data_IF_801354636787
#
_entry.id   IF_801354636787
#
_cell.length_a   1.000
_cell.length_b   1.000
_cell.length_c   1.000
_cell.angle_alpha   90.00
_cell.angle_beta   90.00
_cell.angle_gamma   90.00
#
_symmetry.space_group_name_H-M   'P 1'
#
loop_
_entity.id
_entity.type
_entity.pdbx_description
1 polymer ?
#
# COMPACT_ATOMS: atom_id res chain seq x y z
N UNK A 1 -67.02 39.81 -12.25
CA UNK A 1 -68.85 40.04 -13.00
C UNK A 1 -68.85 38.87 -14.45
N UNK A 2 -70.13 37.93 -14.12
CA UNK A 2 -70.65 37.06 -15.21
C UNK A 2 -71.47 37.05 -13.97
N UNK A 3 -72.90 37.47 -14.69
CA UNK A 3 -74.01 37.79 -13.88
C UNK A 3 -74.68 36.17 -14.08
N UNK A 4 -75.32 36.04 -12.97
CA UNK A 4 -76.15 34.81 -12.37
C UNK A 4 -77.52 34.89 -12.21
N UNK A 5 -78.16 34.84 -13.35
CA UNK A 5 -79.73 34.93 -13.35
C UNK A 5 -80.12 34.08 -13.10
N UNK A 6 -80.82 33.41 -11.77
CA UNK A 6 -81.41 32.56 -11.41
C UNK A 6 -82.80 32.43 -12.63
N UNK A 7 -83.11 31.17 -13.33
CA UNK A 7 -84.21 30.69 -13.91
C UNK A 7 -84.88 29.81 -12.97
N UNK A 8 -85.79 29.75 -12.14
CA UNK A 8 -86.82 28.72 -12.18
C UNK A 8 -87.28 28.24 -13.60
N UNK A 9 -87.00 27.07 -13.52
CA UNK A 9 -87.84 26.05 -14.59
C UNK A 9 -87.80 25.15 -13.63
N UNK A 10 -89.22 24.24 -13.83
CA UNK A 10 -90.27 23.43 -13.75
C UNK A 10 -88.96 22.17 -14.15
N UNK A 11 -89.28 21.06 -13.55
CA UNK A 11 -89.15 19.62 -14.24
C UNK A 11 -89.53 19.48 -15.57
N UNK A 12 -88.53 19.96 -16.22
CA UNK A 12 -87.99 19.31 -17.46
C UNK A 12 -87.05 18.15 -17.43
N UNK A 13 -87.28 17.04 -17.88
CA UNK A 13 -86.34 15.90 -18.13
C UNK A 13 -85.54 16.46 -19.30
N UNK A 14 -84.32 16.92 -18.44
CA UNK A 14 -83.33 16.75 -19.10
C UNK A 14 -82.87 15.67 -20.34
N UNK A 15 -83.13 15.37 -21.23
CA UNK A 15 -82.78 14.00 -22.11
C UNK A 15 -81.34 14.43 -22.67
N UNK A 16 -80.33 14.01 -21.76
CA UNK A 16 -79.03 14.39 -22.45
C UNK A 16 -78.70 13.79 -23.59
N UNK A 17 -79.01 14.28 -24.24
CA UNK A 17 -78.34 13.60 -26.04
C UNK A 17 -76.96 13.61 -26.37
N UNK A 18 -76.57 13.12 -25.70
CA UNK A 18 -74.97 12.63 -25.92
C UNK A 18 -74.75 12.16 -27.64
N UNK A 19 -73.99 12.84 -28.43
CA UNK A 19 -73.45 12.71 -29.31
C UNK A 19 -73.01 11.13 -29.75
N UNK A 20 -73.59 10.70 -30.42
CA UNK A 20 -72.59 9.14 -30.74
C UNK A 20 -71.61 9.16 -31.03
N UNK A 21 -71.22 10.27 -32.10
CA UNK A 21 -69.63 10.63 -32.11
C UNK A 21 -68.74 10.71 -30.63
N UNK A 22 -69.08 11.25 -29.67
CA UNK A 22 -68.53 12.06 -28.66
C UNK A 22 -68.13 10.43 -27.70
N UNK A 23 -69.19 9.62 -27.54
CA UNK A 23 -69.30 8.37 -27.36
C UNK A 23 -68.33 7.39 -27.84
N UNK A 24 -68.00 7.57 -29.44
CA UNK A 24 -67.72 6.93 -30.31
C UNK A 24 -65.55 6.89 -29.54
N UNK A 25 -65.80 8.52 -29.98
CA UNK A 25 -63.93 9.61 -29.89
C UNK A 25 -63.74 8.68 -27.96
N UNK A 26 -64.43 8.79 -27.01
CA UNK A 26 -64.53 8.80 -25.68
C UNK A 26 -64.30 7.02 -25.75
N UNK A 27 -64.52 6.09 -26.50
CA UNK A 27 -64.42 4.70 -26.69
C UNK A 27 -63.01 4.38 -26.75
N UNK A 28 -62.59 5.12 -27.87
CA UNK A 28 -61.12 4.78 -28.90
C UNK A 28 -60.05 5.19 -28.24
N UNK A 29 -60.14 6.35 -27.28
CA UNK A 29 -59.46 6.91 -26.55
C UNK A 29 -59.38 6.04 -25.16
N UNK A 30 -60.02 5.51 -24.24
CA UNK A 30 -60.35 4.50 -23.62
C UNK A 30 -59.42 3.42 -23.69
N UNK A 31 -59.51 2.80 -25.21
CA UNK A 31 -59.06 1.63 -26.02
C UNK A 31 -57.56 1.92 -25.87
N UNK A 32 -57.40 3.03 -26.62
CA UNK A 32 -55.83 3.49 -26.48
C UNK A 32 -54.83 3.69 -25.36
N UNK A 33 -55.53 4.69 -24.52
CA UNK A 33 -54.82 4.50 -23.35
C UNK A 33 -54.96 3.33 -22.67
N UNK A 34 -55.94 2.08 -22.63
CA UNK A 34 -55.68 0.03 -22.26
C UNK A 34 -54.38 -0.03 -23.43
N UNK A 35 -54.44 -0.08 -24.57
CA UNK A 35 -53.63 -0.52 -25.09
C UNK A 35 -52.14 -0.14 -24.44
N UNK A 36 -52.09 1.39 -24.51
CA UNK A 36 -50.49 1.67 -24.20
C UNK A 36 -50.37 1.39 -22.44
N UNK A 37 -51.54 1.31 -21.49
CA UNK A 37 -51.46 0.50 -20.37
C UNK A 37 -50.87 -0.87 -20.37
N UNK A 38 -51.28 -1.63 -21.23
CA UNK A 38 -50.99 -3.07 -21.61
C UNK A 38 -49.66 -3.59 -22.29
N UNK A 39 -49.40 -3.09 -23.02
CA UNK A 39 -48.50 -3.36 -24.08
C UNK A 39 -47.09 -2.26 -23.52
N UNK A 40 -47.47 -1.21 -22.96
CA UNK A 40 -45.87 0.23 -22.68
C UNK A 40 -45.96 -0.28 -21.31
N UNK A 41 -47.17 0.20 -20.63
CA UNK A 41 -46.85 0.84 -19.00
C UNK A 41 -46.36 -0.34 -18.37
N UNK A 42 -47.64 -1.58 -18.31
CA UNK A 42 -47.28 -2.75 -17.71
C UNK A 42 -45.74 -3.77 -17.62
N UNK A 43 -45.26 -3.70 -18.62
CA UNK A 43 -44.29 -4.70 -18.97
C UNK A 43 -42.76 -3.59 -18.96
N UNK A 44 -42.44 -2.05 -18.89
CA UNK A 44 -41.51 -1.27 -17.97
C UNK A 44 -41.71 -1.33 -16.51
N UNK A 45 -43.08 -1.61 -15.33
CA UNK A 45 -43.12 -1.54 -14.55
C UNK A 45 -42.54 -2.89 -14.10
N UNK A 46 -42.80 -3.78 -14.65
CA UNK A 46 -42.34 -5.12 -14.48
C UNK A 46 -40.82 -5.22 -14.84
N UNK A 47 -40.53 -4.91 -15.37
CA UNK A 47 -38.56 -4.50 -16.00
C UNK A 47 -38.09 -3.82 -15.06
N UNK A 48 -38.50 -2.95 -14.52
CA UNK A 48 -37.89 -1.75 -13.38
C UNK A 48 -37.88 -2.18 -12.03
N UNK A 49 -38.87 -3.69 -12.21
CA UNK A 49 -38.98 -3.99 -10.37
C UNK A 49 -38.29 -5.06 -10.58
N UNK A 50 -37.96 -5.73 -12.19
CA UNK A 50 -37.21 -6.82 -11.88
C UNK A 50 -36.02 -5.85 -11.56
N UNK A 51 -35.10 -5.44 -12.75
CA UNK A 51 -34.09 -4.73 -12.27
C UNK A 51 -33.49 -4.27 -10.43
N UNK A 52 -34.88 -3.33 -10.59
CA UNK A 52 -34.99 -3.24 -8.87
C UNK A 52 -34.77 -4.35 -8.08
N UNK A 53 -35.09 -5.30 -8.09
CA UNK A 53 -35.03 -6.50 -7.12
C UNK A 53 -33.48 -7.61 -7.60
N UNK A 54 -32.93 -6.88 -8.84
CA UNK A 54 -32.06 -7.63 -8.83
C UNK A 54 -30.63 -6.78 -8.54
N UNK A 55 -30.68 -5.42 -8.46
CA UNK A 55 -29.72 -4.68 -7.73
C UNK A 55 -29.87 -4.28 -6.41
N UNK A 56 -31.45 -4.43 -6.24
CA UNK A 56 -31.63 -3.72 -4.74
C UNK A 56 -32.39 -5.00 -3.83
N UNK A 57 -32.84 -5.96 -3.97
CA UNK A 57 -32.84 -7.21 -3.59
C UNK A 57 -32.31 -8.58 -3.58
N UNK A 58 -32.48 -9.39 -2.64
CA UNK A 58 -31.59 -10.15 -2.28
C UNK A 58 -30.44 -9.71 -1.11
N UNK A 59 -29.49 -10.97 -0.92
CA UNK A 59 -28.13 -10.52 -0.18
C UNK A 59 -27.14 -9.42 -1.11
N UNK A 60 -26.65 -8.44 -0.65
CA UNK A 60 -26.13 -7.54 -1.61
C UNK A 60 -24.33 -7.64 -1.40
N UNK A 61 -24.09 -7.96 -0.21
CA UNK A 61 -22.73 -8.42 0.40
C UNK A 61 -22.37 -9.21 0.07
N UNK A 62 -21.86 -9.62 -1.48
CA UNK A 62 -21.47 -10.80 -2.24
C UNK A 62 -20.74 -10.39 -3.14
N UNK A 63 -19.47 -10.94 -3.74
CA UNK A 63 -18.63 -11.14 -5.05
C UNK A 63 -18.83 -12.53 -5.90
N UNK A 64 -18.91 -12.45 -6.87
CA UNK A 64 -19.69 -13.56 -7.82
C UNK A 64 -18.30 -13.30 -9.07
N UNK A 65 -18.25 -14.63 -9.63
CA UNK A 65 -16.91 -14.10 -10.69
C UNK A 65 -17.54 -15.56 -11.41
N UNK A 66 -17.18 -15.86 -13.38
CA UNK A 66 -17.54 -17.02 -13.78
C UNK A 66 -15.87 -17.29 -14.06
N UNK A 67 -15.84 -18.66 -14.47
CA UNK A 67 -14.35 -19.19 -14.49
C UNK A 67 -14.61 -19.28 -15.67
N UNK A 68 -13.47 -18.64 -16.84
CA UNK A 68 -13.70 -18.00 -18.34
C UNK A 68 -13.68 -19.44 -19.18
N UNK A 69 -13.32 -20.36 -18.85
CA UNK A 69 -13.41 -21.72 -19.71
C UNK A 69 -14.69 -22.71 -19.30
N UNK A 70 -14.78 -23.24 -18.32
CA UNK A 70 -15.41 -23.95 -17.99
C UNK A 70 -17.01 -23.62 -17.28
N UNK A 71 -17.42 -21.99 -16.93
CA UNK A 71 -18.31 -21.51 -17.13
C UNK A 71 -19.18 -21.61 -15.63
N UNK A 72 -19.06 -22.35 -14.53
CA UNK A 72 -20.08 -21.96 -13.09
C UNK A 72 -19.64 -20.37 -12.44
N UNK A 73 -20.54 -20.52 -11.85
CA UNK A 73 -20.42 -19.20 -11.26
C UNK A 73 -20.20 -19.51 -9.52
N UNK A 74 -19.36 -18.73 -9.06
CA UNK A 74 -18.85 -18.81 -7.90
C UNK A 74 -19.18 -17.70 -7.11
N UNK A 75 -19.61 -17.57 -6.19
CA UNK A 75 -19.96 -16.75 -5.24
C UNK A 75 -19.43 -16.95 -3.81
N UNK A 76 -18.76 -15.84 -2.84
CA UNK A 76 -18.39 -15.62 -1.73
C UNK A 76 -19.15 -14.40 -1.06
N UNK A 77 -19.42 -14.71 0.23
CA UNK A 77 -20.50 -13.44 0.92
C UNK A 77 -19.27 -12.61 0.93
N UNK A 78 -19.45 -11.09 0.85
CA UNK A 78 -18.30 -10.50 1.42
C UNK A 78 -18.73 -9.74 2.95
N UNK A 79 -17.63 -10.15 3.97
CA UNK A 79 -18.13 -9.39 5.21
C UNK A 79 -18.03 -7.80 5.41
N UNK A 80 -18.88 -7.37 5.67
CA UNK A 80 -19.08 -6.14 6.12
C UNK A 80 -17.39 -5.45 6.32
N UNK A 81 -17.48 -3.71 5.25
CA UNK A 81 -15.50 -3.43 5.75
C UNK A 81 -15.53 -2.86 7.54
N UNK A 82 -15.25 -3.98 7.73
CA UNK A 82 -15.13 -3.54 9.21
C UNK A 82 -13.48 -2.90 9.49
N UNK A 83 -13.45 -1.64 9.77
CA UNK A 83 -12.21 -1.05 10.15
C UNK A 83 -11.31 -1.42 11.16
N UNK A 84 -11.62 -2.84 12.23
CA UNK A 84 -10.89 -3.52 12.95
C UNK A 84 -10.35 -4.58 11.77
N UNK A 85 -10.97 -5.32 11.26
CA UNK A 85 -9.94 -6.19 9.83
C UNK A 85 -9.34 -4.75 9.55
N UNK A 86 -9.08 -3.70 9.29
CA UNK A 86 -8.03 -2.51 8.67
C UNK A 86 -7.03 -2.51 9.71
N UNK A 87 -6.89 -3.29 10.59
CA UNK A 87 -5.45 -3.21 11.70
C UNK A 87 -4.26 -3.84 10.50
N UNK A 88 -4.34 -4.25 9.51
CA UNK A 88 -3.27 -4.49 8.44
C UNK A 88 -2.84 -3.18 7.99
N UNK A 89 -4.07 -2.36 7.96
CA UNK A 89 -3.12 -1.03 6.77
C UNK A 89 -2.41 0.02 8.27
N UNK A 90 -2.18 0.65 7.36
CA UNK A 90 -1.38 2.02 8.31
C UNK A 90 -1.98 2.81 9.16
N UNK A 91 -1.85 3.01 10.53
CA UNK A 91 -2.52 3.88 11.18
C UNK A 91 -2.89 5.34 10.35
N UNK A 92 -3.99 5.68 10.50
CA UNK A 92 -4.53 6.99 9.57
C UNK A 92 -4.54 6.95 8.23
N UNK A 93 -4.65 5.94 7.47
CA UNK A 93 -5.22 5.27 5.92
C UNK A 93 -6.57 4.63 5.89
N UNK A 94 -6.62 4.30 6.63
CA UNK A 94 -8.27 3.93 6.96
C UNK A 94 -9.07 4.53 6.61
N UNK A 95 -9.07 5.91 7.33
CA UNK A 95 -9.88 7.05 7.52
C UNK A 95 -9.85 7.69 6.01
N UNK A 96 -9.01 7.76 4.87
CA UNK A 96 -8.58 8.36 3.79
C UNK A 96 -8.86 7.47 3.02
N UNK A 97 -9.24 5.84 2.97
CA UNK A 97 -9.65 5.21 2.21
C UNK A 97 -11.22 4.99 1.74
N UNK A 98 -11.73 5.47 2.50
CA UNK A 98 -13.30 5.90 2.79
C UNK A 98 -13.56 6.78 1.69
N UNK A 99 -12.90 8.13 2.33
CA UNK A 99 -12.60 9.29 1.14
C UNK A 99 -12.28 9.33 0.07
N UNK A 100 -11.52 8.47 -0.30
CA UNK A 100 -10.85 8.05 -1.91
C UNK A 100 -11.85 7.28 -2.19
N UNK A 101 -12.46 6.18 -1.85
CA UNK A 101 -13.25 5.22 -2.29
C UNK A 101 -14.85 5.99 -3.12
N UNK A 102 -15.21 6.95 -2.34
CA UNK A 102 -16.17 8.10 -3.05
C UNK A 102 -16.03 9.28 -3.64
N UNK A 103 -14.59 9.85 -3.57
CA UNK A 103 -14.32 10.63 -4.18
C UNK A 103 -13.24 10.94 -5.44
N UNK A 104 -12.79 9.41 -5.72
CA UNK A 104 -12.21 8.99 -6.50
C UNK A 104 -13.08 8.37 -8.01
N UNK A 105 -12.52 9.95 -9.05
CA UNK A 105 -12.71 9.85 -10.65
C UNK A 105 -11.82 9.70 -11.02
N UNK A 106 -12.08 8.03 -12.17
CA UNK A 106 -10.89 8.24 -13.17
C UNK A 106 -10.90 9.03 -14.07
N UNK A 107 -12.02 10.37 -14.69
CA UNK A 107 -11.64 10.93 -15.70
C UNK A 107 -10.56 11.83 -14.43
N UNK A 108 -10.48 12.09 -13.44
CA UNK A 108 -9.34 12.97 -12.65
C UNK A 108 -8.03 12.37 -13.02
N UNK A 109 -7.68 11.25 -12.96
CA UNK A 109 -6.20 10.54 -13.01
C UNK A 109 -5.80 11.20 -13.99
N UNK A 110 -4.37 11.76 -13.53
CA UNK A 110 -2.70 12.22 -14.47
C UNK A 110 -1.89 11.55 -14.30
N UNK A 111 -1.12 11.23 -15.41
CA UNK A 111 -0.03 9.98 -15.42
C UNK A 111 -0.35 8.53 -14.14
N UNK A 112 -1.30 8.56 -14.08
CA UNK A 112 -1.36 7.00 -13.19
C UNK A 112 -1.80 7.43 -12.23
N UNK A 113 -2.16 8.47 -11.50
CA UNK A 113 -2.09 9.28 -10.02
C UNK A 113 -3.14 9.83 -10.05
N UNK A 114 -4.00 10.13 -9.21
CA UNK A 114 -4.87 10.90 -8.61
C UNK A 114 -4.73 10.96 -7.24
N UNK A 115 -4.82 12.37 -7.05
CA UNK A 115 -4.78 13.16 -6.09
C UNK A 115 -5.86 14.11 -5.26
N UNK A 116 -6.39 14.26 -4.20
CA UNK A 116 -6.98 15.44 -3.57
C UNK A 116 -6.85 15.63 -2.34
N UNK A 117 -7.26 16.50 -1.87
CA UNK A 117 -7.47 16.78 -0.41
C UNK A 117 -8.39 16.70 0.33
N UNK A 118 -8.41 15.76 1.62
CA UNK A 118 -9.50 15.27 2.30
C UNK A 118 -9.24 15.34 3.66
N UNK A 119 -10.62 15.32 4.00
CA UNK A 119 -10.94 15.95 5.93
C UNK A 119 -9.55 15.69 6.32
N UNK A 120 -9.05 14.54 6.00
CA UNK A 120 -7.31 13.32 7.11
C UNK A 120 -6.56 14.31 6.41
N UNK A 121 -6.27 14.91 5.10
CA UNK A 121 -5.14 15.27 4.34
C UNK A 121 -5.18 14.92 3.11
N UNK A 122 -3.88 15.63 2.51
CA UNK A 122 -3.83 15.42 1.02
C UNK A 122 -3.24 13.83 0.69
N UNK A 123 -3.86 13.09 -0.21
CA UNK A 123 -3.58 11.54 -0.52
C UNK A 123 -3.55 11.67 -1.77
N UNK A 124 -1.77 10.81 -2.55
CA UNK A 124 -2.22 10.56 -3.55
C UNK A 124 -2.60 8.74 -3.43
N UNK A 125 -3.27 8.75 -4.71
CA UNK A 125 -3.76 7.46 -4.95
C UNK A 125 -2.99 6.69 -6.45
N UNK A 126 -2.19 5.52 -6.76
CA UNK A 126 -1.59 5.03 -7.70
C UNK A 126 -3.10 4.16 -8.56
N UNK A 127 -3.37 5.18 -9.65
CA UNK A 127 -4.16 4.28 -10.19
C UNK A 127 -3.77 3.12 -11.16
N UNK A 128 -4.01 2.18 -11.49
CA UNK A 128 -3.79 0.43 -11.71
C UNK A 128 -4.72 0.13 -12.51
N UNK A 129 -4.72 0.19 -13.80
CA UNK A 129 -5.13 0.07 -15.01
C UNK A 129 -6.45 -1.25 -15.51
N UNK A 130 -5.94 -2.19 -14.78
CA UNK A 130 -6.62 -3.37 -14.85
C UNK A 130 -6.55 -3.94 -13.38
N UNK A 131 -7.82 -5.15 -12.90
CA UNK A 131 -8.06 -5.65 -11.69
C UNK A 131 -6.44 -6.82 -11.65
N UNK A 132 -5.77 -7.25 -13.01
CA UNK A 132 -4.65 -8.23 -12.93
C UNK A 132 -3.39 -7.14 -12.46
N UNK A 133 -2.96 -6.46 -13.33
CA UNK A 133 -2.10 -5.24 -12.71
C UNK A 133 -2.37 -4.85 -10.81
N UNK A 134 -3.59 -4.36 -10.36
CA UNK A 134 -3.94 -4.31 -9.15
C UNK A 134 -3.32 -5.92 -8.05
N UNK A 135 -3.90 -6.36 -8.80
CA UNK A 135 -3.38 -8.24 -7.71
C UNK A 135 -1.88 -8.60 -7.97
N UNK A 136 -1.81 -7.96 -9.27
CA UNK A 136 -0.37 -8.44 -8.94
C UNK A 136 0.81 -7.53 -8.18
N UNK A 137 0.16 -6.01 -8.21
CA UNK A 137 0.83 -5.53 -7.43
C UNK A 137 0.81 -5.58 -5.93
N UNK A 138 -0.81 -5.86 -5.62
CA UNK A 138 -0.80 -6.19 -4.07
C UNK A 138 -0.07 -7.63 -3.64
N UNK A 139 0.05 -8.63 -4.29
CA UNK A 139 0.82 -10.28 -4.29
C UNK A 139 2.33 -9.26 -4.18
N UNK A 140 3.22 -7.96 -4.52
CA UNK A 140 4.61 -8.04 -4.23
C UNK A 140 4.71 -8.57 -2.76
N UNK A 141 5.99 -8.50 -2.80
CA UNK A 141 6.52 -8.39 -1.27
C UNK A 141 7.32 -6.58 -1.24
N UNK A 142 7.05 -6.38 0.25
CA UNK A 142 7.61 -4.90 0.48
C UNK A 142 8.74 -4.35 -0.36
N UNK A 143 10.05 -5.81 -0.36
CA UNK A 143 11.33 -5.33 -1.26
C UNK A 143 10.56 -5.64 -2.72
N UNK A 144 10.08 -6.41 -3.41
CA UNK A 144 9.31 -6.42 -4.82
C UNK A 144 8.96 -4.49 -4.88
N UNK A 145 7.88 -4.84 -4.20
CA UNK A 145 6.88 -3.34 -4.21
C UNK A 145 8.09 -1.99 -4.56
N UNK A 146 9.49 -2.43 -3.63
CA UNK A 146 10.05 -1.14 -3.43
C UNK A 146 11.31 -1.07 -5.40
N UNK A 147 11.40 -2.33 -5.34
CA UNK A 147 12.50 -2.67 -7.11
C UNK A 147 11.82 -2.00 -8.32
N UNK A 148 10.21 -2.12 -8.26
CA UNK A 148 9.50 -2.41 -9.09
C UNK A 148 9.66 -0.98 -10.52
N UNK A 149 10.29 -1.82 -11.11
CA UNK A 149 11.04 -0.83 -12.43
C UNK A 149 10.08 -1.29 -13.90
N UNK A 150 9.41 -2.30 -13.49
CA UNK A 150 8.70 -3.08 -15.36
C UNK A 150 7.47 -2.36 -15.31
N UNK A 151 6.34 -1.43 -14.83
CA UNK A 151 5.70 -1.41 -15.16
C UNK A 151 5.79 0.09 -15.29
N UNK A 152 7.11 0.54 -15.70
CA UNK A 152 7.21 2.15 -16.80
C UNK A 152 6.63 3.49 -16.19
N UNK A 153 7.36 4.06 -16.18
CA UNK A 153 7.15 5.37 -15.15
C UNK A 153 6.42 5.42 -13.81
N UNK A 154 6.07 4.24 -13.04
CA UNK A 154 4.89 3.80 -12.68
C UNK A 154 5.90 3.14 -11.15
N UNK A 155 7.10 3.14 -11.16
CA UNK A 155 7.95 2.82 -10.17
C UNK A 155 7.84 4.64 -8.70
N UNK A 156 7.85 3.79 -7.31
CA UNK A 156 7.91 4.85 -6.86
C UNK A 156 9.31 5.34 -6.62
N UNK A 157 9.96 6.25 -7.29
CA UNK A 157 10.96 6.65 -7.62
C UNK A 157 12.20 5.63 -7.69
N UNK A 158 12.81 5.92 -8.83
CA UNK A 158 14.26 4.68 -9.70
C UNK A 158 15.48 5.15 -8.56
N UNK A 159 15.57 5.85 -7.72
CA UNK A 159 16.57 7.00 -7.30
C UNK A 159 17.21 6.79 -5.80
N UNK A 160 18.34 7.27 -5.94
CA UNK A 160 19.18 6.50 -4.54
C UNK A 160 19.91 7.94 -3.66
N UNK A 161 19.08 9.47 -4.17
CA UNK A 161 18.68 10.50 -3.73
C UNK A 161 17.55 11.20 -3.17
N UNK A 162 17.62 12.07 -1.75
CA UNK A 162 16.59 12.37 -1.15
C UNK A 162 15.72 13.29 -2.42
N UNK A 163 14.35 12.98 -2.50
CA UNK A 163 13.56 13.94 -2.96
C UNK A 163 12.93 14.81 -2.37
N UNK A 164 12.65 15.96 -3.39
CA UNK A 164 12.08 17.05 -2.08
C UNK A 164 10.46 16.72 -3.05
N UNK A 165 9.51 18.11 -2.83
CA UNK A 165 8.19 17.95 -3.62
C UNK A 165 8.17 18.49 -5.07
N UNK A 166 8.81 19.46 -5.35
CA UNK A 166 9.18 19.61 -6.38
C UNK A 166 9.44 18.84 -7.58
N UNK A 167 10.14 17.09 -7.01
CA UNK A 167 10.02 16.13 -8.14
C UNK A 167 8.84 15.94 -8.36
N UNK A 168 8.61 15.60 -9.87
CA UNK A 168 7.50 15.10 -10.27
C UNK A 168 6.77 13.96 -9.80
N UNK A 169 7.47 13.04 -9.18
CA UNK A 169 6.66 11.70 -8.00
C UNK A 169 6.24 12.56 -6.54
N UNK A 170 7.35 13.55 -6.30
CA UNK A 170 7.58 13.99 -5.05
C UNK A 170 6.21 14.62 -4.71
N UNK A 171 5.69 15.08 -5.43
CA UNK A 171 4.26 16.17 -5.25
C UNK A 171 3.33 14.80 -5.17
N UNK A 172 3.66 13.65 -5.35
CA UNK A 172 2.06 12.70 -5.53
C UNK A 172 2.55 12.40 -4.23
N UNK A 173 4.00 11.84 -3.54
CA UNK A 173 4.47 10.82 -2.23
C UNK A 173 4.66 12.04 -0.95
N UNK A 174 4.95 13.00 -1.37
CA UNK A 174 5.18 13.43 -0.10
C UNK A 174 3.71 14.16 0.42
N UNK A 175 2.46 14.85 0.44
CA UNK A 175 0.97 14.56 0.87
C UNK A 175 1.14 13.55 1.66
N UNK A 176 1.21 11.73 0.56
CA UNK A 176 1.20 10.53 2.02
C UNK A 176 1.75 10.55 2.97
N UNK A 177 3.08 10.92 2.62
CA UNK A 177 4.17 11.28 4.30
C UNK A 177 3.54 12.07 4.95
N UNK A 178 3.59 13.21 4.33
CA UNK A 178 2.83 14.39 5.48
C UNK A 178 1.78 14.09 6.33
N UNK A 179 0.79 13.11 5.51
CA UNK A 179 -0.32 12.80 6.42
C UNK A 179 -0.04 11.94 6.95
N UNK A 180 0.98 10.56 6.61
CA UNK A 180 0.98 9.84 8.12
C UNK A 180 2.26 9.76 8.97
N UNK A 181 2.88 11.36 9.00
CA UNK A 181 4.01 11.46 9.73
C UNK A 181 4.27 13.15 10.48
N UNK A 182 3.24 13.95 9.32
CA UNK A 182 3.51 15.41 9.29
C UNK A 182 4.88 16.09 9.08
N UNK A 183 5.88 15.06 8.32
CA UNK A 183 6.90 15.27 8.00
C UNK A 183 6.68 15.84 6.38
N UNK A 184 7.46 17.32 5.90
CA UNK A 184 7.42 17.93 5.26
C UNK A 184 8.71 17.83 4.01
N UNK A 185 9.21 17.19 4.56
CA UNK A 185 11.17 17.16 3.69
C UNK A 185 11.86 16.00 4.47
N UNK A 186 12.74 15.73 3.76
CA UNK A 186 13.75 14.32 4.42
C UNK A 186 14.30 14.37 5.92
N UNK A 187 14.53 15.75 6.26
CA UNK A 187 15.33 16.14 7.44
C UNK A 187 14.00 15.96 8.90
N UNK A 188 12.81 16.16 8.02
CA UNK A 188 11.81 15.63 9.32
C UNK A 188 11.04 14.36 9.02
N UNK A 189 11.06 14.00 8.29
CA UNK A 189 10.97 12.68 8.33
C UNK A 189 12.21 11.36 8.62
N UNK A 190 13.24 12.04 8.69
CA UNK A 190 14.31 11.33 9.33
C UNK A 190 14.24 10.39 10.57
N UNK A 191 13.25 10.78 11.66
CA UNK A 191 12.72 10.21 12.96
C UNK A 191 11.75 8.85 12.48
N UNK A 192 11.52 8.71 11.36
CA UNK A 192 10.58 7.46 10.93
C UNK A 192 11.43 6.75 10.25
N UNK A 193 12.68 6.88 10.13
CA UNK A 193 13.69 5.65 8.76
C UNK A 193 13.53 5.02 9.35
N UNK A 194 13.31 4.04 10.38
CA UNK A 194 13.11 3.00 10.83
C UNK A 194 12.21 2.26 11.28
N UNK A 195 10.90 2.84 11.08
CA UNK A 195 9.70 2.26 11.23
C UNK A 195 9.83 1.47 10.13
N UNK A 196 9.16 0.04 10.39
CA UNK A 196 9.08 -1.10 9.13
C UNK A 196 8.17 -0.90 8.39
N UNK A 197 7.10 0.03 8.84
CA UNK A 197 5.30 0.21 7.96
C UNK A 197 5.33 1.59 7.79
N UNK A 198 6.65 2.34 7.40
CA UNK A 198 6.56 3.56 6.50
C UNK A 198 8.03 3.33 5.45
N UNK A 199 7.85 1.99 4.65
CA UNK A 199 9.08 1.96 3.86
C UNK A 199 9.34 3.22 2.21
N UNK A 200 7.73 4.12 2.59
CA UNK A 200 7.78 5.01 1.29
C UNK A 200 8.61 6.33 2.25
N UNK A 201 9.28 6.47 3.21
CA UNK A 201 10.11 7.31 3.77
C UNK A 201 11.52 7.11 3.22
N UNK A 202 12.01 5.97 2.72
CA UNK A 202 13.35 5.26 2.91
C UNK A 202 13.19 5.33 1.14
N UNK A 203 12.00 4.90 0.49
CA UNK A 203 12.28 5.40 -0.70
C UNK A 203 12.51 7.13 -1.26
N UNK A 204 11.71 7.29 -0.79
CA UNK A 204 11.56 9.29 -0.90
C UNK A 204 12.90 9.90 -0.21
N UNK A 205 13.31 9.41 1.05
CA UNK A 205 14.26 9.88 1.92
C UNK A 205 15.69 8.74 1.79
N UNK A 206 16.47 7.94 0.36
CA UNK A 206 17.31 7.07 0.91
C UNK A 206 18.21 7.55 1.23
N UNK A 207 18.93 9.14 1.43
CA UNK A 207 20.47 9.32 1.73
C UNK A 207 19.96 9.44 3.51
N UNK A 208 18.90 10.43 3.27
CA UNK A 208 18.62 10.64 5.05
C UNK A 208 18.17 9.22 5.87
N UNK A 209 17.49 8.21 5.32
CA UNK A 209 17.63 7.08 5.98
C UNK A 209 18.83 6.09 6.10
N UNK A 210 19.93 6.53 4.98
CA UNK A 210 21.17 5.59 5.36
C UNK A 210 21.12 4.52 3.95
N UNK A 211 20.07 4.28 3.27
CA UNK A 211 19.96 3.24 2.03
C UNK A 211 21.26 3.66 1.39
N UNK A 212 22.12 4.51 1.00
CA UNK A 212 23.11 4.74 0.25
C UNK A 212 24.52 4.47 1.12
N UNK A 213 24.48 4.51 2.34
CA UNK A 213 25.59 4.05 3.14
C UNK A 213 25.70 2.92 3.76
N UNK A 214 26.87 1.76 3.85
CA UNK A 214 26.71 0.31 4.51
C UNK A 214 26.62 0.58 6.13
N UNK A 215 27.36 1.50 6.31
CA UNK A 215 27.45 2.07 7.81
C UNK A 215 26.52 2.71 8.17
N UNK A 216 25.31 2.87 8.10
CA UNK A 216 24.43 3.67 8.65
C UNK A 216 23.45 3.38 9.54
N UNK A 217 23.58 2.08 9.82
CA UNK A 217 23.20 1.66 10.68
C UNK A 217 21.67 1.42 11.07
N UNK A 218 21.33 1.06 9.58
CA UNK A 218 19.95 1.29 9.08
C UNK A 218 19.03 -0.67 9.36
N UNK A 219 18.38 -1.16 10.28
CA UNK A 219 17.89 -2.01 10.55
C UNK A 219 16.77 -2.95 9.55
N UNK A 220 16.23 -2.22 9.03
CA UNK A 220 15.22 -2.29 8.10
C UNK A 220 15.38 -1.83 6.85
N UNK A 221 15.54 -3.10 5.89
CA UNK A 221 15.96 -2.64 4.52
C UNK A 221 14.89 -2.59 3.50
N UNK A 222 13.50 -2.38 3.74
CA UNK A 222 11.94 -2.57 3.42
C UNK A 222 12.28 -1.24 2.63
N UNK A 223 11.81 -0.65 1.25
CA UNK A 223 12.17 0.80 0.44
C UNK A 223 13.82 1.36 0.76
N UNK A 224 14.64 0.76 0.95
CA UNK A 224 15.59 1.02 0.38
C UNK A 224 15.85 -0.07 -0.75
N UNK A 225 16.36 1.04 -1.73
CA UNK A 225 16.15 -0.06 -3.35
C UNK A 225 18.11 -1.06 -3.16
N UNK A 226 17.93 -2.29 -3.57
CA UNK A 226 18.78 -2.73 -4.15
C UNK A 226 19.80 -1.66 -5.30
N UNK A 227 19.32 -1.33 -6.20
CA UNK A 227 19.89 -0.14 -7.06
C UNK A 227 21.06 0.89 -6.01
N UNK A 228 21.07 1.23 -4.75
CA UNK A 228 21.17 1.82 -4.14
C UNK A 228 22.57 1.31 -3.65
N UNK A 229 22.49 -0.06 -3.47
CA UNK A 229 23.95 -0.46 -3.34
C UNK A 229 25.04 -0.53 -4.68
N UNK A 230 24.56 -0.40 -5.38
CA UNK A 230 25.39 -0.53 -6.24
C UNK A 230 25.86 1.22 -7.16
N UNK A 231 25.95 2.20 -5.88
CA UNK A 231 25.97 3.46 -6.24
C UNK A 231 27.36 3.32 -6.05
N UNK A 232 28.31 3.89 -6.74
CA UNK A 232 30.06 4.64 -6.17
C UNK A 232 30.09 5.01 -5.06
N UNK A 233 29.25 5.42 -4.17
CA UNK A 233 29.05 6.21 -2.82
C UNK A 233 29.00 4.71 -1.76
N UNK A 234 28.50 3.98 -2.11
CA UNK A 234 28.40 2.69 -1.37
C UNK A 234 29.12 1.48 -1.56
N UNK A 235 29.39 1.20 -2.73
CA UNK A 235 30.58 0.64 -3.12
C UNK A 235 31.94 1.37 -2.57
N UNK A 236 32.58 2.49 -2.88
CA UNK A 236 33.53 2.75 -2.20
C UNK A 236 33.56 2.65 -0.32
N UNK A 237 32.36 3.11 0.16
CA UNK A 237 32.27 2.71 1.32
C UNK A 237 32.37 1.37 2.39
N UNK A 238 32.55 0.49 1.38
CA UNK A 238 32.46 -1.17 1.83
C UNK A 238 33.80 -1.57 1.33
N UNK A 239 34.16 -0.52 0.04
CA UNK A 239 35.88 -1.05 -0.21
C UNK A 239 36.99 -0.77 0.83
N UNK A 240 36.37 0.57 1.53
CA UNK A 240 37.33 0.99 2.29
C UNK A 240 37.58 1.01 4.28
N UNK A 241 35.82 0.09 3.99
CA UNK A 241 35.91 -0.27 5.51
C UNK A 241 36.85 -1.53 6.26
N UNK A 242 36.72 -1.42 7.39
CA UNK A 242 37.82 -2.33 7.86
C UNK A 242 37.31 -3.83 8.29
N UNK A 243 38.53 -4.75 8.15
CA UNK A 243 37.43 -6.14 8.03
C UNK A 243 37.74 -6.11 9.74
N UNK A 244 37.09 -5.28 10.44
CA UNK A 244 37.49 -5.76 12.00
C UNK A 244 35.95 -5.23 13.10
N UNK A 245 35.43 -6.21 13.51
CA UNK A 245 34.22 -5.54 14.43
C UNK A 245 34.51 -4.43 14.95
N UNK A 246 33.34 -3.51 15.08
CA UNK A 246 33.57 -2.00 15.46
C UNK A 246 34.82 -1.56 15.38
N UNK A 247 35.64 -1.50 14.80
CA UNK A 247 36.89 -1.27 14.07
C UNK A 247 36.90 0.50 14.60
N UNK A 248 35.81 1.30 14.70
CA UNK A 248 35.74 2.51 14.43
C UNK A 248 34.51 2.94 15.38
N UNK A 249 34.29 4.49 15.96
CA UNK A 249 33.43 5.48 16.64
C UNK A 249 32.20 4.69 15.36
N UNK A 250 32.54 5.03 14.11
CA UNK A 250 30.86 5.16 13.39
C UNK A 250 30.07 4.25 12.98
N UNK A 251 31.09 2.34 13.03
CA UNK A 251 30.41 1.59 13.30
C UNK A 251 29.90 1.26 14.80
N UNK A 252 30.23 1.42 16.05
CA UNK A 252 30.02 1.69 17.19
C UNK A 252 28.37 2.07 17.00
N UNK A 253 28.68 3.26 16.21
CA UNK A 253 27.12 4.41 15.91
C UNK A 253 26.25 3.73 15.25
N UNK A 254 26.87 2.66 14.47
CA UNK A 254 25.88 2.29 13.33
C UNK A 254 25.57 0.72 14.36
N UNK A 255 26.04 0.08 15.03
CA UNK A 255 25.56 -0.96 15.69
C UNK A 255 24.54 -0.13 16.79
N UNK A 256 24.55 0.82 17.42
CA UNK A 256 23.78 1.23 18.30
C UNK A 256 22.18 1.07 17.44
N UNK A 257 22.42 1.86 16.07
CA UNK A 257 21.29 2.17 15.66
C UNK A 257 20.66 1.23 15.44
N UNK A 258 21.44 0.40 14.68
CA UNK A 258 20.68 -0.72 13.89
C UNK A 258 20.16 -2.20 15.09
N UNK A 259 20.73 -1.79 15.82
CA UNK A 259 19.92 -2.35 17.39
C UNK A 259 18.32 -1.83 18.27
N UNK A 260 19.11 -0.46 18.09
CA UNK A 260 17.43 0.32 18.36
C UNK A 260 16.72 0.07 17.16
N UNK A 261 17.07 -0.21 15.90
CA UNK A 261 16.05 -0.47 14.54
C UNK A 261 15.34 -1.86 14.75
N UNK A 262 15.97 -2.85 15.42
CA UNK A 262 15.65 -4.01 15.75
C UNK A 262 14.92 -3.89 16.88
N UNK A 263 15.06 -3.14 17.79
CA UNK A 263 14.39 -3.30 19.35
C UNK A 263 12.63 -2.25 18.63
N UNK A 264 12.66 -1.67 18.21
CA UNK A 264 11.48 -0.98 17.27
C UNK A 264 10.61 -1.69 16.48
N UNK A 265 11.21 -2.49 15.84
CA UNK A 265 10.47 -3.25 14.98
C UNK A 265 9.98 -4.43 15.36
N UNK A 266 11.04 -5.09 16.50
CA UNK A 266 10.25 -6.42 16.84
C UNK A 266 9.48 -6.58 17.93
N UNK A 267 8.82 -4.84 18.74
CA UNK A 267 8.32 -4.96 19.99
C UNK A 267 7.09 -5.43 20.13
N UNK A 268 6.40 -6.04 20.69
CA UNK A 268 5.08 -6.77 20.51
C UNK A 268 5.00 -7.63 19.91
N UNK A 269 6.26 -8.23 19.18
CA UNK A 269 6.18 -9.62 18.57
C UNK A 269 6.91 -10.50 19.40
N UNK A 270 7.89 -9.77 19.78
CA UNK A 270 8.92 -10.68 21.00
C UNK A 270 8.70 -10.40 22.41
N UNK A 271 9.17 -11.24 22.86
CA UNK A 271 8.93 -11.04 24.54
C UNK A 271 9.73 -9.67 25.12
N UNK A 272 9.22 -8.69 25.90
CA UNK A 272 9.95 -8.17 26.48
C UNK A 272 11.95 -8.27 27.43
N UNK A 273 11.32 -9.53 27.69
CA UNK A 273 11.84 -10.28 28.67
C UNK A 273 13.17 -11.31 27.88
N UNK A 274 13.01 -11.47 26.16
CA UNK A 274 13.59 -11.86 25.71
C UNK A 274 15.41 -11.52 25.77
N UNK A 275 16.10 -12.17 25.79
CA UNK A 275 17.66 -11.93 25.45
C UNK A 275 18.03 -10.51 24.74
N UNK A 276 17.42 -10.80 23.53
CA UNK A 276 17.98 -9.35 22.36
C UNK A 276 16.74 -8.40 22.64
N UNK A 277 15.73 -8.29 23.53
CA UNK A 277 14.80 -7.30 23.27
C UNK A 277 15.59 -6.74 24.50
N UNK A 278 16.47 -7.18 24.79
CA UNK A 278 16.93 -6.49 26.22
C UNK A 278 18.32 -6.15 25.83
N UNK A 279 18.99 -6.92 24.91
CA UNK A 279 20.37 -6.53 24.61
C UNK A 279 20.03 -5.32 24.09
N UNK A 280 19.21 -5.23 22.59
CA UNK A 280 18.68 -4.25 22.04
C UNK A 280 18.13 -2.81 23.12
N UNK A 281 17.03 -2.94 23.58
CA UNK A 281 16.97 -1.60 24.51
C UNK A 281 17.97 -1.56 25.37
N UNK A 282 18.87 -2.01 26.07
CA UNK A 282 20.02 -1.61 26.74
C UNK A 282 20.94 -0.90 25.90
N UNK A 283 20.69 -0.44 24.89
CA UNK A 283 21.49 0.77 23.81
C UNK A 283 22.43 -0.49 23.33
N UNK A 284 22.40 -1.77 22.98
CA UNK A 284 23.49 -3.00 22.64
C UNK A 284 24.52 -1.93 22.97
N UNK A 285 25.04 -2.39 24.71
CA UNK A 285 25.89 -2.18 25.30
C UNK A 285 27.50 -3.11 25.67
N UNK A 286 26.94 -3.92 24.57
CA UNK A 286 28.17 -4.71 23.79
C UNK A 286 28.77 -4.85 22.52
N UNK A 287 29.40 -5.64 22.70
CA UNK A 287 30.12 -6.26 21.03
C UNK A 287 29.67 -7.51 20.11
N UNK A 288 30.47 -7.61 18.78
CA UNK A 288 29.94 -8.45 18.19
C UNK A 288 30.02 -9.77 18.62
N UNK A 289 30.43 -10.27 19.79
CA UNK A 289 30.50 -11.70 20.23
C UNK A 289 28.72 -12.24 20.85
N UNK A 290 28.22 -11.25 21.02
CA UNK A 290 26.90 -11.27 21.45
C UNK A 290 26.14 -11.77 20.35
N UNK A 291 26.70 -11.87 18.82
CA UNK A 291 25.82 -12.32 17.76
C UNK A 291 25.99 -14.07 17.86
N UNK A 292 27.42 -13.90 18.47
CA UNK A 292 27.32 -15.57 18.69
C UNK A 292 27.34 -16.58 20.31
N UNK A 293 26.32 -15.66 20.96
CA UNK A 293 25.86 -16.12 22.41
C UNK A 293 24.83 -17.73 21.65
N UNK A 294 24.52 -17.58 20.43
CA UNK A 294 23.23 -18.47 20.43
C UNK A 294 23.53 -18.67 18.97
N UNK A 295 23.60 -19.84 18.46
CA UNK A 295 24.10 -20.91 17.14
C UNK A 295 23.05 -19.72 15.35
N UNK A 296 21.74 -19.23 16.01
CA UNK A 296 21.10 -18.95 15.00
C UNK A 296 21.00 -17.41 14.74
N UNK A 297 21.82 -16.97 15.79
CA UNK A 297 21.66 -15.46 15.72
C UNK A 297 22.41 -14.96 14.55
N UNK A 298 24.03 -15.20 14.23
CA UNK A 298 24.62 -15.15 13.36
C UNK A 298 23.88 -15.55 12.76
N UNK A 299 23.84 -16.72 11.92
CA UNK A 299 23.04 -17.04 10.89
C UNK A 299 21.35 -16.50 10.70
N UNK A 300 20.97 -15.80 11.16
CA UNK A 300 19.65 -14.67 11.33
C UNK A 300 20.40 -13.45 11.03
N UNK A 301 21.47 -13.15 11.80
CA UNK A 301 21.72 -11.29 11.57
C UNK A 301 22.90 -10.99 10.81
N UNK A 302 23.41 -12.24 10.58
CA UNK A 302 25.16 -11.70 8.84
C UNK A 302 24.58 -12.37 7.98
N UNK A 303 23.25 -12.93 7.73
CA UNK A 303 22.98 -13.26 6.15
C UNK A 303 21.66 -12.17 6.07
N UNK A 304 22.16 -11.65 4.64
CA UNK A 304 20.71 -10.51 4.08
C UNK A 304 19.77 -11.44 4.06
N UNK A 305 18.37 -10.97 4.66
CA UNK A 305 16.93 -11.58 4.44
C UNK A 305 16.33 -10.13 3.95
N UNK A 306 15.17 -9.73 4.80
CA UNK A 306 14.21 -8.75 5.04
C UNK A 306 15.13 -7.76 5.55
N UNK A 307 16.20 -7.76 6.29
CA UNK A 307 16.68 -6.30 7.53
C UNK A 307 17.91 -6.58 6.64
N UNK A 308 18.92 -5.36 6.84
CA UNK A 308 20.21 -5.38 6.53
C UNK A 308 21.15 -6.81 7.27
N UNK A 309 22.24 -6.84 7.00
CA UNK A 309 22.70 -7.97 7.78
C UNK A 309 23.79 -7.06 8.64
N UNK A 310 23.96 -7.58 9.88
CA UNK A 310 24.95 -6.77 10.83
C UNK A 310 26.77 -7.30 10.25
N UNK A 311 26.66 -7.42 8.77
CA UNK A 311 28.21 -8.09 8.09
C UNK A 311 29.20 -6.57 8.35
N UNK A 312 28.55 -5.56 7.88
CA UNK A 312 29.13 -4.19 7.57
C UNK A 312 29.43 -3.82 8.75
N UNK A 313 29.11 -4.12 10.18
CA UNK A 313 29.30 -3.69 11.70
C UNK A 313 30.16 -4.83 11.88
N UNK A 314 29.76 -5.97 12.08
CA UNK A 314 30.60 -7.28 12.85
C UNK A 314 30.97 -7.81 11.91
N UNK A 315 32.11 -7.38 10.53
CA UNK A 315 32.40 -8.49 9.65
C UNK A 315 33.28 -9.82 10.06
N UNK A 316 34.12 -9.65 10.85
CA UNK A 316 35.13 -10.78 11.46
C UNK A 316 34.37 -11.83 12.36
N UNK A 317 33.43 -11.67 13.01
CA UNK A 317 32.00 -12.66 13.52
C UNK A 317 31.00 -12.65 12.90
N UNK A 318 31.11 -12.43 11.65
CA UNK A 318 29.64 -12.85 10.73
C UNK A 318 30.34 -13.29 9.86
N UNK A 319 31.67 -13.63 10.12
CA UNK A 319 32.97 -14.69 8.95
C UNK A 319 33.09 -14.43 7.33
N UNK A 320 33.13 -13.02 7.06
CA UNK A 320 33.78 -11.96 6.14
C UNK A 320 35.11 -12.21 5.63
N UNK A 321 35.95 -13.27 6.28
CA UNK A 321 37.38 -13.17 6.33
C UNK A 321 37.14 -14.05 5.30
N UNK A 322 37.94 -14.08 3.36
CA UNK A 322 37.78 -14.80 2.39
C UNK A 322 36.58 -14.85 1.80
N UNK A 323 35.46 -14.39 1.94
CA UNK A 323 34.07 -14.18 1.56
C UNK A 323 33.65 -13.73 0.50
N UNK A 324 33.79 -13.01 -0.72
CA UNK A 324 32.90 -12.44 -1.31
C UNK A 324 31.40 -12.15 -1.29
N UNK A 325 30.98 -11.95 -0.29
CA UNK A 325 29.54 -11.20 -0.18
C UNK A 325 29.28 -9.81 -0.48
N UNK A 326 28.06 -9.67 -0.86
CA UNK A 326 27.45 -7.94 -1.28
C UNK A 326 27.88 -7.36 0.09
N UNK A 327 27.59 -7.53 1.46
CA UNK A 327 28.00 -6.75 2.90
C UNK A 327 29.01 -6.97 3.21
N UNK A 328 30.09 -7.79 2.85
CA UNK A 328 31.31 -8.30 3.22
C UNK A 328 32.42 -6.73 2.83
N UNK A 329 33.26 -6.56 4.19
CA UNK A 329 34.20 -4.65 3.79
C UNK A 329 35.07 -5.71 2.56
N UNK A 330 35.26 -4.77 1.89
CA UNK A 330 36.55 -5.63 0.61
C UNK A 330 37.77 -6.22 0.89
N UNK A 331 38.23 -5.48 2.17
CA UNK A 331 39.47 -5.17 3.09
C UNK A 331 39.44 -6.88 3.53
N UNK A 332 38.24 -7.87 3.88
CA UNK A 332 38.09 -9.10 4.04
C UNK A 332 38.72 -9.92 3.00
N UNK A 333 38.32 -9.49 1.93
CA UNK A 333 39.49 -10.42 1.13
C UNK A 333 40.90 -10.62 0.82
N UNK A 334 41.67 -9.86 1.37
CA UNK A 334 43.27 -9.96 1.30
C UNK A 334 43.36 -10.36 2.64
N UNK A 335 42.51 -10.49 3.71
CA UNK A 335 42.76 -11.00 5.33
C UNK A 335 42.71 -12.63 5.02
N UNK A 336 42.39 -13.28 4.25
CA UNK A 336 41.84 -14.48 3.90
C UNK A 336 43.26 -15.32 4.01
N UNK A 337 44.06 -15.45 5.40
CA UNK A 337 45.19 -16.44 5.45
C UNK A 337 44.37 -17.77 5.26
N UNK A 338 45.87 -17.94 3.99
CA UNK A 338 45.97 -19.39 3.13
C UNK A 338 45.80 -20.35 3.78
N UNK A 339 44.37 -21.06 4.26
CA UNK A 339 43.72 -22.15 4.88
C UNK A 339 45.38 -23.21 5.74
N UNK A 340 46.04 -22.87 6.24
CA UNK A 340 47.23 -23.93 6.42
C UNK A 340 46.74 -25.28 6.31
N UNK A 341 46.82 -26.01 5.58
CA UNK A 341 46.70 -27.10 4.62
C UNK A 341 46.32 -28.03 5.86
N UNK A 342 45.07 -27.69 6.67
CA UNK A 342 44.15 -28.42 7.73
C UNK A 342 43.79 -29.73 6.62
N UNK A 343 44.05 -31.18 6.80
CA UNK A 343 43.74 -32.54 6.48
C UNK A 343 42.32 -33.16 6.39
N UNK A 344 41.58 -32.39 5.42
CA UNK A 344 40.02 -33.00 5.42
C UNK A 344 40.10 -34.26 5.14
N UNK A 345 39.98 -34.89 6.45
CA UNK A 345 39.93 -36.37 6.57
C UNK A 345 38.80 -36.29 7.80
N UNK A 346 37.33 -35.85 8.23
CA UNK A 346 36.31 -36.12 8.62
C UNK A 346 35.30 -36.85 7.53
#
# INVERSE_FOLDING_TARGET
MASIQRFLVKEEQKTYVFNLASLLKLLVLCAVLWVLGVTTLMPNKTQAQTVREMICGGNRDFVYGSHPTIGPIFVADTTQYNLKNAENMLPNIANLVEDVVFNYDPADVKDYMWRTTLSGGAVAVKHLPTVTEMQAWLSMTEAEAAEETDYGSRSYGTFCEDRSRDFWEGDWLWPTIETLTGAKDCASAKPFCERRDLPLIRMMCPETCGCVDPLAGLYVDNGCRQLCRETPEFQAALASAACQDLSNSKQELAWQRWWSGFYSNERGIWSEDNEMMTFARGGAEGNCSFLLSQDWMARTFCQQRQTRPGTMICPSVCGCPGITDGWCPGSCLSDATPAEGGDSSR
#
